data_IF_801281595459
#
_entry.id   IF_801281595459
#
_cell.length_a   1.000
_cell.length_b   1.000
_cell.length_c   1.000
_cell.angle_alpha   90.00
_cell.angle_beta   90.00
_cell.angle_gamma   90.00
#
_symmetry.space_group_name_H-M   'P 1'
#
loop_
_entity.id
_entity.type
_entity.pdbx_description
1 polymer ?
#
# COMPACT_ATOMS: atom_id res chain seq x y z
N UNK A 1 31.94 -0.26 -0.34
CA UNK A 1 30.46 0.05 -0.95
C UNK A 1 30.86 0.26 -2.87
N UNK A 2 30.18 -0.64 -3.32
CA UNK A 2 30.32 -0.11 -5.06
C UNK A 2 29.02 0.65 -4.89
N UNK A 3 29.45 1.91 -5.72
CA UNK A 3 28.48 2.86 -5.88
C UNK A 3 27.48 2.46 -7.11
N UNK A 4 26.00 2.72 -6.91
CA UNK A 4 25.17 2.06 -7.69
C UNK A 4 23.84 3.01 -8.03
N UNK A 5 23.07 2.80 -9.18
CA UNK A 5 22.56 3.91 -9.19
C UNK A 5 20.85 3.09 -10.03
N UNK A 6 19.85 3.58 -10.28
CA UNK A 6 18.54 3.30 -11.13
C UNK A 6 19.16 2.48 -12.46
N UNK A 7 19.95 2.90 -13.17
CA UNK A 7 20.68 2.68 -14.57
C UNK A 7 21.08 1.28 -14.38
N UNK A 8 21.77 0.82 -13.44
CA UNK A 8 22.34 -0.52 -13.06
C UNK A 8 21.74 -1.85 -13.33
N UNK A 9 20.23 -1.48 -12.85
CA UNK A 9 19.34 -2.42 -13.03
C UNK A 9 19.19 -3.86 -11.87
N UNK A 10 20.51 -3.47 -10.91
CA UNK A 10 20.39 -4.51 -10.42
C UNK A 10 19.12 -4.77 -9.21
N UNK A 11 18.17 -4.57 -9.13
CA UNK A 11 16.69 -4.65 -8.45
C UNK A 11 16.15 -5.64 -8.84
N UNK A 12 15.94 -6.05 -10.45
CA UNK A 12 15.59 -7.00 -10.83
C UNK A 12 16.43 -8.48 -10.52
N UNK A 13 17.45 -8.66 -9.71
CA UNK A 13 18.33 -10.06 -9.59
C UNK A 13 18.13 -9.88 -8.34
N UNK A 14 18.17 -8.91 -7.86
CA UNK A 14 17.56 -8.88 -6.24
C UNK A 14 16.30 -9.56 -5.60
N UNK A 15 15.40 -8.88 -6.82
CA UNK A 15 14.11 -9.42 -6.60
C UNK A 15 13.94 -11.03 -6.77
N UNK A 16 14.38 -11.56 -7.90
CA UNK A 16 14.85 -12.54 -8.14
C UNK A 16 15.25 -13.61 -7.20
N UNK A 17 16.70 -12.99 -6.63
CA UNK A 17 17.27 -13.94 -5.10
C UNK A 17 16.42 -13.42 -4.01
N UNK A 18 15.55 -12.68 -3.57
CA UNK A 18 14.79 -12.79 -2.32
C UNK A 18 13.73 -13.98 -2.67
N UNK A 19 12.86 -14.28 -3.89
CA UNK A 19 12.40 -15.41 -3.88
C UNK A 19 12.61 -16.91 -3.41
N UNK A 20 14.27 -16.55 -3.86
CA UNK A 20 14.90 -17.92 -2.72
C UNK A 20 15.56 -17.92 -1.36
N UNK A 21 14.94 -17.24 -0.62
CA UNK A 21 15.39 -16.66 1.03
C UNK A 21 14.51 -17.96 1.16
N UNK A 22 15.96 -18.24 2.36
CA UNK A 22 15.30 -19.44 2.87
C UNK A 22 15.83 -18.49 4.97
N UNK A 23 15.30 -19.22 6.30
CA UNK A 23 15.84 -18.42 7.17
C UNK A 23 17.23 -18.89 7.67
N UNK A 24 17.95 -20.05 6.81
CA UNK A 24 19.56 -19.49 6.77
C UNK A 24 20.10 -18.65 6.17
N UNK A 25 19.53 -18.22 5.10
CA UNK A 25 20.50 -17.49 3.86
C UNK A 25 20.18 -15.88 4.01
N UNK A 26 19.38 -15.55 4.61
CA UNK A 26 18.50 -13.92 5.00
C UNK A 26 19.35 -13.15 5.51
N UNK A 27 20.02 -13.76 6.61
CA UNK A 27 21.31 -12.78 7.09
C UNK A 27 22.07 -12.18 6.29
N UNK A 28 22.74 -13.14 5.52
CA UNK A 28 24.24 -12.93 4.26
C UNK A 28 22.98 -11.82 3.33
N UNK A 29 22.25 -12.18 2.85
CA UNK A 29 21.08 -11.43 1.77
C UNK A 29 20.99 -10.00 2.05
N UNK A 30 20.99 -9.79 3.55
CA UNK A 30 20.20 -8.43 3.89
C UNK A 30 21.67 -7.95 4.29
N UNK A 31 22.49 -8.52 4.00
CA UNK A 31 24.42 -7.43 4.37
C UNK A 31 24.26 -7.14 3.30
N UNK A 32 24.52 -8.24 2.68
CA UNK A 32 24.87 -8.06 1.04
C UNK A 32 24.04 -6.66 0.40
N UNK A 33 22.95 -6.31 0.46
CA UNK A 33 21.95 -5.56 0.26
C UNK A 33 22.81 -4.20 0.63
N UNK A 34 22.75 -3.56 1.79
CA UNK A 34 23.10 -3.19 2.97
C UNK A 34 24.66 -2.49 2.41
N UNK A 35 25.49 -3.23 3.04
CA UNK A 35 26.90 -3.48 3.22
C UNK A 35 27.79 -3.37 1.85
N UNK A 36 27.45 -4.26 0.46
CA UNK A 36 28.17 -4.35 -0.20
C UNK A 36 27.94 -2.67 -1.74
N UNK A 37 26.71 -2.33 -1.43
CA UNK A 37 26.37 -1.17 -2.05
C UNK A 37 26.29 0.40 -1.20
N UNK A 38 26.79 1.15 -2.29
CA UNK A 38 26.20 2.23 -1.77
C UNK A 38 25.12 2.63 -2.60
N UNK A 39 23.79 3.24 -2.20
CA UNK A 39 22.71 3.49 -2.67
C UNK A 39 22.59 5.01 -3.38
N UNK A 40 21.89 5.25 -4.15
CA UNK A 40 21.33 6.57 -4.15
C UNK A 40 20.11 6.53 -3.86
N UNK A 41 18.98 7.45 -3.89
CA UNK A 41 17.81 8.08 -3.59
C UNK A 41 16.33 6.95 -4.44
N UNK A 42 16.89 6.45 -5.03
CA UNK A 42 15.72 5.11 -6.18
C UNK A 42 16.55 3.80 -5.29
N UNK A 43 17.86 3.67 -5.13
CA UNK A 43 18.28 1.84 -5.41
C UNK A 43 17.59 1.40 -4.01
N UNK A 44 17.69 2.39 -2.90
CA UNK A 44 17.52 2.09 -1.38
C UNK A 44 16.40 1.84 -1.45
N UNK A 45 15.70 2.35 -1.86
CA UNK A 45 14.03 1.57 -2.04
C UNK A 45 14.22 0.20 -2.64
N UNK A 46 14.76 0.26 -3.54
CA UNK A 46 14.73 -1.66 -3.88
C UNK A 46 15.47 -2.38 -3.24
N UNK A 47 16.41 -2.05 -2.75
CA UNK A 47 17.15 -3.01 -1.47
C UNK A 47 16.22 -3.68 -0.51
N UNK A 48 15.85 -2.12 0.42
CA UNK A 48 14.24 -2.47 1.29
C UNK A 48 13.36 -2.89 0.93
N UNK A 49 13.16 -3.18 -0.38
CA UNK A 49 11.60 -3.86 -0.74
C UNK A 49 12.29 -5.37 -0.78
N UNK A 50 13.02 -5.66 -1.55
CA UNK A 50 14.06 -6.69 -1.99
C UNK A 50 13.97 -7.39 -0.23
N UNK A 51 14.52 -7.12 0.73
CA UNK A 51 15.07 -7.91 1.31
C UNK A 51 13.75 -7.90 2.46
N UNK A 52 12.61 -6.83 2.68
CA UNK A 52 11.41 -7.03 3.11
C UNK A 52 10.61 -8.44 2.32
N UNK A 53 11.01 -8.35 0.90
CA UNK A 53 10.09 -9.65 0.19
C UNK A 53 10.72 -10.78 0.59
N UNK A 54 12.33 -10.78 0.48
CA UNK A 54 13.15 -11.78 0.78
C UNK A 54 12.87 -12.77 2.38
N UNK A 55 12.59 -11.85 3.63
CA UNK A 55 12.17 -12.19 4.33
C UNK A 55 11.25 -12.89 4.57
N UNK A 56 9.97 -12.60 3.60
CA UNK A 56 8.63 -13.16 4.05
C UNK A 56 8.74 -14.29 3.25
N UNK A 57 9.30 -14.35 1.93
CA UNK A 57 9.43 -15.54 1.22
C UNK A 57 10.12 -16.68 1.94
N UNK A 58 11.40 -16.25 3.10
CA UNK A 58 12.22 -17.08 4.40
C UNK A 58 11.14 -17.22 5.14
N UNK A 59 10.33 -17.43 5.65
CA UNK A 59 9.40 -17.56 6.14
C UNK A 59 8.18 -18.35 5.65
N UNK A 60 7.69 -17.90 4.74
CA UNK A 60 6.41 -18.75 3.92
C UNK A 60 7.23 -20.22 3.73
N UNK A 61 8.78 -20.36 3.50
CA UNK A 61 9.34 -21.83 3.54
C UNK A 61 9.83 -22.55 4.90
N UNK A 62 8.95 -21.74 6.25
CA UNK A 62 9.41 -22.79 7.40
C UNK A 62 8.20 -24.07 7.30
N UNK A 63 7.84 -24.64 8.18
CA UNK A 63 6.79 -25.18 8.59
C UNK A 63 5.95 -24.98 8.70
N UNK A 64 5.59 -23.50 8.92
CA UNK A 64 4.22 -23.20 9.40
C UNK A 64 3.93 -21.79 8.29
N UNK A 65 4.89 -21.95 7.03
CA UNK A 65 4.16 -21.50 6.30
C UNK A 65 3.26 -21.86 5.09
N UNK A 66 3.19 -21.54 3.94
CA UNK A 66 1.63 -22.48 2.80
C UNK A 66 0.67 -21.84 3.06
N UNK A 67 1.45 -20.01 2.75
CA UNK A 67 -0.19 -18.88 2.78
C UNK A 67 -0.79 -19.27 1.60
N UNK A 68 -2.05 -19.01 1.64
CA UNK A 68 -2.85 -18.66 0.08
C UNK A 68 -2.83 -17.29 -0.23
N UNK A 69 -3.16 -17.22 -1.31
CA UNK A 69 -3.16 -15.49 -2.20
C UNK A 69 -3.98 -14.49 -1.41
N UNK A 70 -4.96 -14.70 -0.50
CA UNK A 70 -5.84 -14.43 0.31
C UNK A 70 -4.77 -13.52 1.56
N UNK A 71 -4.40 -14.48 1.90
CA UNK A 71 -3.34 -14.18 3.21
C UNK A 71 -2.14 -13.28 2.60
N UNK A 72 -1.69 -13.48 1.81
CA UNK A 72 -0.43 -12.85 0.85
C UNK A 72 -1.29 -11.30 0.95
N UNK A 73 -2.07 -11.26 0.41
CA UNK A 73 -2.72 -9.94 0.76
C UNK A 73 -2.96 -9.57 1.57
N UNK A 74 -3.19 -10.02 3.09
CA UNK A 74 -3.42 -9.39 3.98
C UNK A 74 -1.76 -9.42 4.58
N UNK A 75 -1.09 -9.61 4.39
CA UNK A 75 0.40 -9.12 4.67
C UNK A 75 0.67 -7.90 3.81
N UNK A 76 0.18 -7.56 2.74
CA UNK A 76 0.57 -6.20 2.08
C UNK A 76 -0.46 -5.49 2.99
N UNK A 77 -1.53 -5.47 3.52
CA UNK A 77 -2.22 -4.62 4.31
C UNK A 77 -1.38 -4.18 5.75
N UNK A 78 -0.66 -5.23 6.18
CA UNK A 78 -0.31 -5.45 7.47
C UNK A 78 1.55 -4.12 6.78
N UNK A 79 1.81 -4.16 6.14
CA UNK A 79 2.87 -2.81 5.41
C UNK A 79 2.44 -1.74 5.48
N UNK A 80 0.84 -1.52 4.87
CA UNK A 80 0.68 -0.62 4.72
C UNK A 80 0.26 0.13 6.33
N UNK A 81 -0.38 -0.38 7.05
CA UNK A 81 -1.16 0.04 8.13
C UNK A 81 0.38 0.37 9.35
N UNK A 82 1.60 -0.55 9.36
CA UNK A 82 2.39 -0.53 10.21
C UNK A 82 3.66 0.14 9.57
N UNK A 83 4.08 0.33 8.05
CA UNK A 83 4.90 0.81 7.72
C UNK A 83 4.94 2.39 7.02
N UNK A 84 3.57 2.33 6.69
CA UNK A 84 3.24 3.70 5.67
C UNK A 84 2.18 4.11 6.66
N UNK A 85 1.61 3.96 7.64
CA UNK A 85 1.30 4.66 8.64
C UNK A 85 0.03 5.23 8.11
N UNK A 86 -0.76 4.15 7.32
CA UNK A 86 -1.96 4.78 7.15
C UNK A 86 -2.95 3.94 7.81
N UNK A 87 -2.80 3.68 9.65
CA UNK A 87 -3.87 2.95 10.06
C UNK A 87 -5.23 3.69 10.41
N UNK A 88 -6.08 2.76 10.55
CA UNK A 88 -7.52 2.06 10.49
C UNK A 88 -8.03 4.01 9.55
N UNK A 89 -7.44 3.37 8.23
CA UNK A 89 -8.13 4.47 7.06
C UNK A 89 -8.37 3.91 5.99
N UNK A 90 -9.60 4.30 5.24
CA UNK A 90 -10.14 3.77 4.00
C UNK A 90 -9.37 3.97 2.89
N UNK A 91 -8.89 2.50 2.60
CA UNK A 91 -8.18 2.61 1.31
C UNK A 91 -8.42 1.30 0.72
N UNK A 92 -8.43 1.94 -1.11
CA UNK A 92 -8.72 0.68 -2.04
C UNK A 92 -7.50 0.47 -3.49
N UNK A 93 -6.69 -1.04 -2.87
CA UNK A 93 -5.93 -0.92 -4.69
C UNK A 93 -7.22 -1.59 -5.60
N UNK A 94 -6.76 -0.72 -7.01
CA UNK A 94 -7.58 -1.18 -7.81
C UNK A 94 -6.65 -1.94 -9.12
N UNK A 95 -7.03 -2.88 -9.32
CA UNK A 95 -6.30 -4.09 -10.23
C UNK A 95 -6.87 -3.67 -11.69
N UNK A 96 -6.32 -2.80 -12.08
CA UNK A 96 -6.54 -2.68 -14.18
C UNK A 96 -6.80 -3.75 -14.75
N UNK A 97 -6.48 -4.87 -14.52
CA UNK A 97 -6.56 -5.68 -15.45
C UNK A 97 -7.97 -6.25 -15.32
N UNK A 98 -8.42 -6.63 -14.04
CA UNK A 98 -9.87 -6.64 -14.05
C UNK A 98 -11.28 -6.30 -14.88
N UNK A 99 -10.52 -5.12 -15.22
CA UNK A 99 -11.50 -4.14 -16.35
C UNK A 99 -11.81 -5.28 -17.74
N UNK A 100 -11.00 -6.13 -18.02
CA UNK A 100 -11.23 -7.03 -18.72
C UNK A 100 -12.30 -8.08 -18.61
N UNK A 101 -12.58 -8.07 -17.54
CA UNK A 101 -13.70 -9.16 -16.96
C UNK A 101 -15.13 -8.69 -16.39
N UNK A 102 -16.61 -8.47 -17.23
CA UNK A 102 -17.45 -7.70 -16.66
C UNK A 102 -18.10 -8.29 -14.77
N UNK A 103 -17.77 -9.52 -14.38
CA UNK A 103 -18.00 -9.83 -13.42
C UNK A 103 -17.38 -8.87 -12.30
N UNK A 104 -16.55 -8.31 -12.39
CA UNK A 104 -15.43 -7.24 -11.67
C UNK A 104 -15.80 -5.46 -11.84
N UNK A 105 -16.90 -5.85 -12.44
CA UNK A 105 -17.38 -3.75 -12.84
C UNK A 105 -17.56 -3.30 -11.15
N UNK A 106 -18.31 -3.64 -10.51
CA UNK A 106 -18.42 -3.03 -9.70
C UNK A 106 -17.35 -2.61 -8.55
N UNK A 107 -16.18 -3.21 -8.86
CA UNK A 107 -14.67 -2.79 -8.30
C UNK A 107 -14.20 -1.26 -9.13
N UNK A 108 -14.99 -1.02 -10.23
CA UNK A 108 -14.67 0.00 -10.95
C UNK A 108 -15.66 1.24 -10.74
N UNK A 109 -17.15 0.91 -9.77
CA UNK A 109 -17.74 1.86 -9.99
C UNK A 109 -17.41 2.94 -8.52
N UNK A 110 -18.20 3.99 -9.12
CA UNK A 110 -17.55 5.34 -8.04
C UNK A 110 -18.56 5.28 -6.91
N UNK A 111 -18.48 4.21 -5.95
CA UNK A 111 -18.76 3.89 -4.65
C UNK A 111 -17.69 3.83 -3.62
N UNK A 112 -18.54 4.05 -2.47
CA UNK A 112 -17.57 4.18 -1.38
C UNK A 112 -19.11 3.71 -0.39
N UNK A 113 -18.57 3.07 0.97
CA UNK A 113 -19.37 2.05 1.99
C UNK A 113 -20.01 3.53 2.58
N UNK A 114 -21.17 3.18 3.74
CA UNK A 114 -21.28 4.22 4.14
C UNK A 114 -20.50 4.59 5.69
N UNK A 115 -19.68 3.33 6.04
CA UNK A 115 -18.49 3.40 6.92
C UNK A 115 -17.38 4.50 6.31
N UNK A 116 -16.86 4.53 4.87
CA UNK A 116 -16.06 5.55 4.35
C UNK A 116 -16.66 6.81 4.50
N UNK A 117 -17.88 7.22 4.43
CA UNK A 117 -18.59 8.06 4.01
C UNK A 117 -18.77 8.52 5.42
N UNK A 118 -18.95 8.33 6.30
CA UNK A 118 -18.85 8.55 7.79
C UNK A 118 -17.65 8.92 7.84
N UNK A 119 -16.80 8.12 7.99
CA UNK A 119 -14.92 8.34 8.60
C UNK A 119 -14.82 9.32 7.34
N UNK A 120 -15.01 9.94 6.38
CA UNK A 120 -14.63 11.40 5.79
C UNK A 120 -15.22 12.45 6.10
N UNK A 121 -16.65 12.35 6.56
CA UNK A 121 -17.22 13.46 7.32
C UNK A 121 -16.19 14.21 8.68
N UNK A 122 -15.86 12.94 9.40
CA UNK A 122 -15.54 13.01 10.75
C UNK A 122 -14.01 13.37 10.13
N UNK A 123 -13.15 13.14 9.58
CA UNK A 123 -11.55 13.31 9.14
C UNK A 123 -11.72 15.13 8.55
N UNK A 124 -12.84 15.20 7.67
CA UNK A 124 -12.54 16.39 7.11
C UNK A 124 -13.07 17.75 7.92
N UNK A 125 -14.24 17.38 9.60
CA UNK A 125 -14.53 18.25 10.33
C UNK A 125 -13.33 18.10 11.57
N UNK A 126 -12.01 17.02 11.29
CA UNK A 126 -11.12 17.38 11.94
C UNK A 126 -10.12 18.07 11.81
N UNK A 127 -9.56 18.12 10.37
CA UNK A 127 -8.70 18.91 9.46
C UNK A 127 -9.37 20.08 9.30
N UNK A 128 -10.52 20.31 9.48
CA UNK A 128 -10.90 21.84 9.46
C UNK A 128 -10.36 22.51 11.04
N UNK A 129 -10.42 21.84 12.24
CA UNK A 129 -9.99 22.63 13.59
C UNK A 129 -8.91 22.53 13.53
N UNK A 130 -8.16 21.41 13.12
CA UNK A 130 -6.46 21.41 13.28
C UNK A 130 -5.49 22.17 12.77
N UNK A 131 -6.23 22.24 11.11
CA UNK A 131 -5.41 23.63 10.14
C UNK A 131 -5.44 24.93 10.53
N UNK A 132 -4.20 25.36 10.55
CA UNK A 132 -3.76 27.00 10.68
C UNK A 132 -4.51 27.29 9.07
N UNK A 133 -3.65 28.06 8.77
CA UNK A 133 -3.63 28.80 7.29
C UNK A 133 -3.72 27.07 6.10
N UNK A 134 -5.32 27.03 5.63
CA UNK A 134 -5.34 26.45 4.48
C UNK A 134 -5.81 27.29 3.44
N UNK A 135 -5.63 26.99 2.18
CA UNK A 135 -6.03 27.35 1.28
C UNK A 135 -7.99 27.51 1.34
N UNK A 136 -8.45 29.14 0.82
CA UNK A 136 -9.71 29.11 0.32
C UNK A 136 -10.83 27.82 -0.14
N UNK A 137 -10.03 27.14 -1.41
CA UNK A 137 -10.96 26.29 -1.89
C UNK A 137 -10.65 24.93 -1.17
N UNK A 138 -9.55 24.68 -0.40
CA UNK A 138 -9.81 23.16 0.55
C UNK A 138 -10.47 23.55 1.46
N UNK A 139 -10.93 24.65 2.25
CA UNK A 139 -11.82 24.66 3.31
C UNK A 139 -13.12 24.51 2.84
N UNK A 140 -13.77 25.39 1.75
CA UNK A 140 -14.50 24.97 1.04
C UNK A 140 -14.78 23.92 0.90
N UNK A 141 -14.16 23.04 0.29
CA UNK A 141 -13.93 21.55 0.07
C UNK A 141 -14.35 20.78 1.27
N UNK A 142 -13.58 21.10 2.48
CA UNK A 142 -14.13 20.20 3.53
C UNK A 142 -15.71 20.10 4.09
N UNK A 143 -15.54 21.96 4.04
CA UNK A 143 -17.20 22.31 4.31
C UNK A 143 -18.19 21.18 3.55
N UNK A 144 -18.16 21.59 2.13
CA UNK A 144 -19.33 20.53 1.35
C UNK A 144 -19.22 19.37 1.84
N UNK A 145 -17.95 18.62 2.23
CA UNK A 145 -18.49 17.46 2.30
C UNK A 145 -18.39 17.11 4.33
N UNK A 146 -18.60 18.04 4.87
CA UNK A 146 -18.90 17.96 6.29
C UNK A 146 -20.77 18.37 5.77
N UNK A 147 -21.60 19.45 4.91
CA UNK A 147 -22.45 19.07 4.80
C UNK A 147 -23.43 18.23 4.06
N UNK A 148 -22.70 17.13 3.63
CA UNK A 148 -23.26 15.77 2.87
C UNK A 148 -22.97 15.71 1.85
N UNK A 149 -22.15 16.74 0.81
CA UNK A 149 -21.85 16.63 0.01
C UNK A 149 -20.84 15.37 -0.47
N UNK A 150 -21.06 14.55 -1.43
CA UNK A 150 -20.42 12.82 -1.67
C UNK A 150 -19.09 13.86 -2.56
N UNK A 151 -18.17 13.60 -2.74
CA UNK A 151 -17.09 14.13 -3.62
C UNK A 151 -16.86 13.63 -4.85
N UNK A 152 -16.19 13.81 -5.74
CA UNK A 152 -15.63 13.59 -7.09
C UNK A 152 -16.84 13.04 -7.80
N UNK A 153 -18.21 12.85 -7.79
CA UNK A 153 -19.18 11.76 -8.18
C UNK A 153 -19.23 10.31 -7.68
N UNK A 154 -18.72 10.17 -6.13
CA UNK A 154 -19.32 9.09 -5.94
C UNK A 154 -20.42 9.18 -5.21
N UNK A 155 -20.92 8.06 -5.26
CA UNK A 155 -22.32 7.48 -4.31
C UNK A 155 -21.89 6.77 -3.20
N UNK A 156 -22.46 6.98 -2.37
CA UNK A 156 -23.09 5.80 -1.23
C UNK A 156 -23.58 4.20 -1.72
N UNK A 157 -23.11 3.50 -1.27
CA UNK A 157 -23.30 1.94 -1.13
C UNK A 157 -23.58 1.30 -0.18
N UNK A 158 -25.55 0.82 0.29
CA UNK A 158 -25.47 0.27 1.10
C UNK A 158 -25.72 -1.20 1.12
N UNK A 159 -24.96 -1.98 2.12
CA UNK A 159 -24.64 -3.08 2.07
C UNK A 159 -26.08 -3.92 2.03
N UNK A 160 -26.74 -3.38 2.07
CA UNK A 160 -28.36 -3.88 2.19
C UNK A 160 -29.13 -4.63 1.15
N UNK A 161 -27.97 -4.39 -0.17
CA UNK A 161 -28.65 -4.36 -1.59
C UNK A 161 -27.33 -6.08 -1.71
N UNK A 162 -27.25 -6.90 -1.42
CA UNK A 162 -26.92 -8.49 -1.96
C UNK A 162 -27.94 -9.54 -1.26
#
# INVERSE_FOLDING_TARGET
MKQITEKDKLQDEWYEEAKNMTMDKLPEFLRRLTEDYGHDYGTICHAISAAAIGAAWATERTPQGGITGFQAGCIMWGFIQHWMSYKDQPLRLVKYEDMLYPQYRDAFEKTISQDTWDWLQQEAATQMQKSGSVSKNVRAHWESIIAGTVPFGYTIKNDDES
#
